data_IF_563852324132
#
_entry.id   IF_563852324132
#
_cell.length_a   1.000
_cell.length_b   1.000
_cell.length_c   1.000
_cell.angle_alpha   90.00
_cell.angle_beta   90.00
_cell.angle_gamma   90.00
#
_symmetry.space_group_name_H-M   'P 1'
#
loop_
_entity.id
_entity.type
_entity.pdbx_description
1 polymer ?
#
# COMPACT_ATOMS: atom_id res chain seq x y z
N UNK A 1 22.48 -1.28 -5.75
CA UNK A 1 21.39 -0.46 -4.81
C UNK A 1 20.59 0.72 -5.71
N UNK A 2 19.47 0.80 -5.81
CA UNK A 2 18.97 2.47 -6.53
C UNK A 2 19.35 3.62 -5.99
N UNK A 3 19.60 4.45 -6.45
CA UNK A 3 19.48 6.09 -5.46
C UNK A 3 18.34 6.23 -4.49
N UNK A 4 17.40 5.58 -5.00
CA UNK A 4 16.10 6.29 -4.08
C UNK A 4 15.98 5.16 -3.11
N UNK A 5 16.79 3.84 -3.12
CA UNK A 5 16.77 3.05 -2.02
C UNK A 5 17.74 4.16 -0.92
N UNK A 6 19.08 4.24 -1.29
CA UNK A 6 19.86 4.90 -0.33
C UNK A 6 19.19 6.16 0.30
N UNK A 7 18.40 6.86 -0.33
CA UNK A 7 17.95 7.84 -0.01
C UNK A 7 16.89 7.52 0.94
N UNK A 8 15.66 6.74 0.80
CA UNK A 8 14.55 5.99 1.68
C UNK A 8 15.51 5.50 2.82
N UNK A 9 16.55 5.06 2.93
CA UNK A 9 16.94 3.77 4.29
C UNK A 9 16.94 4.82 5.55
N UNK A 10 17.50 6.24 5.28
CA UNK A 10 17.50 6.63 6.80
C UNK A 10 16.06 7.15 6.95
N UNK A 11 15.13 7.22 6.28
CA UNK A 11 13.91 7.52 7.11
C UNK A 11 13.27 6.09 7.34
N UNK A 12 13.16 5.58 6.43
CA UNK A 12 12.64 3.64 6.70
C UNK A 12 13.57 3.22 8.48
N UNK A 13 14.84 3.63 8.48
CA UNK A 13 15.09 3.42 10.04
C UNK A 13 14.42 3.77 10.62
N UNK A 14 14.33 5.01 10.89
CA UNK A 14 13.58 6.05 11.93
C UNK A 14 12.26 5.50 11.80
N UNK A 15 11.15 4.58 10.86
CA UNK A 15 9.89 4.59 11.00
C UNK A 15 9.77 2.70 11.23
N UNK A 16 10.96 2.46 11.09
CA UNK A 16 10.63 1.01 11.36
C UNK A 16 11.53 0.49 12.63
N UNK A 17 12.08 1.32 13.70
CA UNK A 17 12.87 1.37 14.60
C UNK A 17 12.06 2.50 15.99
N UNK A 18 10.89 2.43 15.83
CA UNK A 18 10.40 2.93 16.75
C UNK A 18 9.53 4.32 17.22
N UNK A 19 10.59 5.17 16.76
CA UNK A 19 10.01 6.73 16.51
C UNK A 19 9.43 6.82 15.30
N UNK A 20 7.79 6.98 15.86
CA UNK A 20 6.98 7.49 14.49
C UNK A 20 7.39 8.46 14.06
N UNK A 21 8.22 8.97 13.23
CA UNK A 21 8.34 10.58 13.39
C UNK A 21 7.46 11.84 12.62
N UNK A 22 8.11 12.96 12.94
CA UNK A 22 7.33 13.82 11.67
C UNK A 22 8.43 13.88 10.89
N UNK A 23 7.73 13.89 9.57
CA UNK A 23 8.20 13.37 7.85
C UNK A 23 8.49 14.58 7.14
N UNK A 24 9.48 15.61 7.17
CA UNK A 24 9.78 16.62 6.35
C UNK A 24 8.91 15.85 4.98
N UNK A 25 8.15 17.03 4.07
CA UNK A 25 7.52 17.25 2.76
C UNK A 25 8.58 16.17 1.53
N UNK A 26 9.89 16.55 1.47
CA UNK A 26 10.95 15.96 0.96
C UNK A 26 10.89 14.16 1.44
N UNK A 27 10.79 13.91 2.74
CA UNK A 27 10.80 12.67 3.50
C UNK A 27 9.77 11.84 2.74
N UNK A 28 8.61 12.80 2.92
CA UNK A 28 7.74 11.85 2.71
C UNK A 28 7.36 11.44 0.83
N UNK A 29 8.12 12.27 0.41
CA UNK A 29 8.05 12.37 -1.15
C UNK A 29 8.82 10.74 -1.78
N UNK A 30 10.21 10.83 -0.94
CA UNK A 30 11.04 10.60 -1.15
C UNK A 30 10.77 8.46 -0.65
N UNK A 31 10.03 8.97 0.56
CA UNK A 31 9.76 7.14 0.95
C UNK A 31 8.15 6.93 0.25
N UNK A 32 7.33 8.07 -0.11
CA UNK A 32 6.10 7.56 -0.86
C UNK A 32 6.45 6.67 -2.15
N UNK A 33 7.77 7.07 -3.03
CA UNK A 33 8.19 6.84 -3.94
C UNK A 33 8.59 5.59 -3.93
N UNK A 34 9.91 5.33 -3.67
CA UNK A 34 10.45 4.02 -2.45
C UNK A 34 9.04 3.08 -2.47
N UNK A 35 7.89 3.56 -1.87
CA UNK A 35 7.45 2.48 -1.54
C UNK A 35 6.08 2.21 -2.94
N UNK A 36 6.11 3.19 -3.47
CA UNK A 36 5.18 2.91 -4.87
C UNK A 36 5.97 1.79 -5.77
N UNK A 37 7.43 2.30 -5.73
CA UNK A 37 8.66 0.93 -6.68
C UNK A 37 8.52 -0.51 -6.15
N UNK A 38 8.23 0.03 -4.76
CA UNK A 38 8.18 -1.60 -4.23
C UNK A 38 6.96 -2.47 -4.51
N UNK A 39 5.40 -1.63 -4.54
CA UNK A 39 4.61 -2.27 -5.06
C UNK A 39 4.44 -2.69 -6.78
N UNK A 40 5.05 -1.45 -7.20
CA UNK A 40 5.60 -2.34 -8.89
C UNK A 40 6.32 -3.18 -8.84
N UNK A 41 7.26 -3.59 -8.17
CA UNK A 41 7.92 -4.99 -8.77
C UNK A 41 7.39 -5.99 -7.59
N UNK A 42 6.51 -6.11 -7.00
CA UNK A 42 5.42 -6.94 -6.64
C UNK A 42 4.56 -7.25 -7.62
N UNK A 43 4.33 -5.76 -7.99
CA UNK A 43 3.12 -6.13 -9.02
C UNK A 43 3.25 -6.90 -10.50
N UNK A 44 4.71 -6.72 -10.87
CA UNK A 44 5.29 -7.04 -11.83
C UNK A 44 6.08 -8.70 -11.52
N UNK A 45 6.56 -9.12 -10.47
CA UNK A 45 6.45 -10.38 -10.00
C UNK A 45 5.45 -11.59 -10.23
N UNK A 46 4.12 -10.81 -9.71
CA UNK A 46 3.05 -11.56 -9.25
C UNK A 46 2.09 -11.00 -10.99
N UNK A 47 3.04 -10.77 -12.32
CA UNK A 47 2.06 -10.54 -13.18
C UNK A 47 0.90 -9.60 -13.11
N UNK A 48 0.58 -8.89 -11.81
CA UNK A 48 -0.67 -7.97 -11.28
C UNK A 48 -0.29 -6.86 -11.45
N UNK A 49 -1.51 -6.29 -12.09
CA UNK A 49 -1.21 -4.88 -11.64
C UNK A 49 -1.32 -3.63 -12.94
N UNK A 50 -1.82 -2.52 -13.05
CA UNK A 50 -2.38 -1.61 -13.89
C UNK A 50 -1.07 -0.36 -13.52
N UNK A 51 -0.19 -0.37 -14.68
CA UNK A 51 0.71 0.93 -14.48
C UNK A 51 0.40 1.88 -15.67
N UNK A 52 0.36 3.27 -15.67
CA UNK A 52 0.21 3.68 -17.52
C UNK A 52 1.74 4.03 -17.58
N UNK A 53 1.89 4.31 -18.73
CA UNK A 53 3.19 4.54 -19.38
C UNK A 53 3.26 6.39 -18.67
N UNK A 54 2.80 7.07 -18.29
CA UNK A 54 2.76 8.33 -17.36
C UNK A 54 3.77 7.83 -16.00
N UNK A 55 2.86 6.90 -15.71
CA UNK A 55 3.19 6.82 -13.94
C UNK A 55 4.57 5.70 -14.26
N UNK A 56 4.80 5.38 -14.98
CA UNK A 56 6.14 5.01 -15.15
C UNK A 56 7.61 5.76 -15.17
N UNK A 57 7.07 6.73 -16.45
CA UNK A 57 7.60 8.14 -16.67
C UNK A 57 8.29 9.04 -15.50
N UNK A 58 6.82 9.46 -14.42
CA UNK A 58 6.95 10.10 -13.44
C UNK A 58 8.08 9.26 -12.50
N UNK A 59 8.24 8.46 -12.24
CA UNK A 59 9.10 7.27 -11.17
C UNK A 59 10.72 7.47 -12.13
N UNK A 60 10.08 7.34 -13.34
CA UNK A 60 11.89 7.51 -13.67
C UNK A 60 12.74 8.91 -13.61
N UNK A 61 11.75 9.88 -13.59
CA UNK A 61 12.34 11.52 -13.58
C UNK A 61 12.05 11.79 -12.05
N UNK A 62 12.34 10.71 -10.85
CA UNK A 62 11.83 11.13 -9.63
C UNK A 62 11.12 12.03 -8.96
N UNK A 63 9.78 11.83 -9.66
CA UNK A 63 8.28 12.29 -9.01
C UNK A 63 7.48 11.46 -8.87
N UNK A 64 6.58 11.84 -7.97
CA UNK A 64 5.93 10.54 -7.42
C UNK A 64 4.89 10.57 -8.11
N UNK A 65 4.12 9.26 -8.54
CA UNK A 65 3.27 9.02 -9.81
C UNK A 65 1.72 9.63 -9.03
N UNK A 66 0.92 9.96 -10.15
CA UNK A 66 -0.34 10.01 -9.69
C UNK A 66 -1.04 8.78 -9.59
N UNK A 67 -2.25 8.78 -8.45
CA UNK A 67 -3.21 7.61 -8.77
C UNK A 67 -2.45 6.87 -7.56
N UNK A 68 -1.85 7.52 -6.57
CA UNK A 68 -0.83 6.58 -5.75
C UNK A 68 -1.41 7.26 -4.24
N UNK A 69 -1.81 6.06 -3.09
CA UNK A 69 -1.65 6.75 -1.71
C UNK A 69 -0.84 5.66 -1.25
N UNK A 70 -0.28 6.20 -0.19
CA UNK A 70 0.44 5.82 0.52
C UNK A 70 0.47 5.97 1.94
N UNK A 71 -0.02 5.23 2.86
CA UNK A 71 0.08 4.99 4.44
C UNK A 71 0.70 4.09 5.37
N UNK A 72 0.90 3.84 6.77
CA UNK A 72 1.47 2.60 7.16
C UNK A 72 1.00 2.53 8.71
N UNK A 73 1.35 1.93 8.80
CA UNK A 73 0.78 0.87 10.50
C UNK A 73 1.67 0.44 11.35
N UNK A 74 2.11 0.67 12.29
CA UNK A 74 2.85 -0.83 13.37
C UNK A 74 2.63 -1.54 13.01
N UNK A 75 3.14 -2.94 13.00
CA UNK A 75 2.86 -3.90 13.37
C UNK A 75 3.47 -4.83 14.74
N UNK A 76 2.37 -5.28 15.57
CA UNK A 76 3.24 -5.92 16.78
C UNK A 76 3.56 -7.39 16.27
N UNK A 77 4.71 -7.48 16.84
CA UNK A 77 5.74 -8.95 16.73
C UNK A 77 5.39 -10.08 16.99
N UNK A 78 3.89 -9.82 17.80
CA UNK A 78 3.56 -11.21 18.18
C UNK A 78 2.82 -12.08 17.03
N UNK A 79 1.94 -11.02 16.54
CA UNK A 79 0.66 -11.00 15.69
C UNK A 79 0.98 -12.07 14.21
N UNK A 80 1.64 -12.51 14.06
CA UNK A 80 2.37 -13.28 12.89
C UNK A 80 2.83 -12.95 11.26
N UNK A 81 2.65 -11.33 11.29
CA UNK A 81 2.83 -10.53 10.06
C UNK A 81 4.66 -10.03 10.29
N UNK A 82 5.49 -10.84 9.70
CA UNK A 82 7.14 -11.26 9.65
C UNK A 82 7.82 -10.00 8.61
N UNK A 83 8.90 -9.88 9.32
CA UNK A 83 9.64 -8.50 7.80
C UNK A 83 9.44 -9.38 6.76
N UNK A 84 9.49 -8.54 5.83
CA UNK A 84 9.73 -9.07 4.17
C UNK A 84 7.51 -10.13 4.05
N UNK A 85 6.75 -9.80 4.54
CA UNK A 85 5.09 -9.90 4.64
C UNK A 85 4.94 -8.95 3.54
N UNK A 86 4.26 -9.84 2.40
CA UNK A 86 3.76 -8.90 1.19
C UNK A 86 2.54 -10.10 1.02
N UNK A 87 1.22 -8.76 0.59
CA UNK A 87 0.09 -9.26 -0.40
C UNK A 87 -0.28 -8.09 -1.29
N UNK A 88 -0.82 -8.43 -2.76
CA UNK A 88 -1.19 -7.29 -3.25
C UNK A 88 -2.61 -7.60 -4.02
N UNK A 89 -3.45 -6.88 -3.86
CA UNK A 89 -5.20 -7.04 -4.09
C UNK A 89 -5.64 -6.16 -4.95
N UNK A 90 -5.61 -6.80 -6.15
CA UNK A 90 -6.64 -5.96 -7.42
C UNK A 90 -8.41 -6.29 -7.08
N UNK A 91 -9.23 -5.14 -7.06
CA UNK A 91 -10.37 -4.88 -6.49
C UNK A 91 -10.91 -3.96 -7.97
N UNK A 92 -11.98 -4.66 -9.07
CA UNK A 92 -13.00 -3.61 -9.20
C UNK A 92 -13.69 -2.84 -8.13
N UNK A 93 -13.80 -1.07 -8.28
CA UNK A 93 -14.21 -0.22 -7.40
C UNK A 93 -14.95 0.51 -8.74
N UNK A 94 -16.49 0.67 -8.05
CA UNK A 94 -17.30 1.46 -8.73
C UNK A 94 -17.12 2.92 -8.41
N UNK A 95 -16.86 3.61 -10.01
CA UNK A 95 -16.30 4.79 -10.20
C UNK A 95 -17.63 5.91 -10.34
N UNK A 96 -18.56 6.67 -9.22
CA UNK A 96 -19.19 7.09 -9.29
C UNK A 96 -20.80 6.66 -9.32
N UNK A 97 -21.44 7.43 -9.91
CA UNK A 97 -23.10 6.99 -10.34
C UNK A 97 -23.12 5.87 -11.62
N UNK A 98 -22.03 5.86 -12.28
CA UNK A 98 -21.70 5.09 -13.55
C UNK A 98 -21.39 3.51 -13.58
N UNK A 99 -22.04 2.63 -14.34
CA UNK A 99 -21.82 1.48 -14.26
C UNK A 99 -20.23 0.98 -14.84
N UNK A 100 -19.38 1.97 -15.11
CA UNK A 100 -17.73 1.98 -15.12
C UNK A 100 -17.09 1.53 -14.00
N UNK A 101 -16.47 0.19 -14.06
CA UNK A 101 -15.87 -0.21 -12.69
C UNK A 101 -14.12 0.17 -12.95
N UNK A 102 -13.61 0.87 -12.34
CA UNK A 102 -12.26 1.41 -12.10
C UNK A 102 -11.70 0.38 -11.24
N UNK A 103 -10.47 -0.37 -11.50
CA UNK A 103 -9.68 -1.17 -11.07
C UNK A 103 -8.45 -0.41 -9.98
N UNK A 104 -8.74 -1.19 -8.76
CA UNK A 104 -7.96 -0.17 -7.57
C UNK A 104 -7.14 -1.34 -7.48
N UNK A 105 -5.67 -1.51 -7.38
CA UNK A 105 -4.27 -2.43 -6.77
C UNK A 105 -4.55 -2.25 -5.20
N UNK A 106 -4.82 -2.70 -4.49
CA UNK A 106 -3.93 -2.46 -3.14
C UNK A 106 -2.75 -3.86 -2.66
N UNK A 107 -1.48 -2.82 -2.78
CA UNK A 107 -0.07 -4.04 -2.03
C UNK A 107 -0.13 -3.29 -0.36
N UNK A 108 -0.05 -4.81 0.34
CA UNK A 108 0.08 -4.63 1.33
C UNK A 108 1.73 -5.10 1.69
N UNK A 109 3.05 -4.48 2.63
CA UNK A 109 4.01 -5.16 2.41
C UNK A 109 4.83 -4.58 3.80
N UNK A 110 5.11 -5.69 4.75
CA UNK A 110 6.06 -5.05 6.01
C UNK A 110 7.53 -5.33 6.01
N UNK A 111 7.80 -3.92 6.70
CA UNK A 111 9.74 -3.53 6.86
C UNK A 111 9.85 -3.93 8.53
N UNK A 112 9.96 -5.02 9.40
CA UNK A 112 10.60 -5.47 10.46
C UNK A 112 9.24 -5.16 10.95
N UNK A 113 9.23 -3.71 11.94
CA UNK A 113 8.00 -3.52 12.76
C UNK A 113 7.10 -2.64 12.18
N UNK A 114 6.56 -2.39 10.55
CA UNK A 114 5.35 -1.02 9.92
C UNK A 114 5.29 -1.89 8.94
N UNK A 115 4.01 -1.61 8.67
CA UNK A 115 3.43 -2.22 7.42
C UNK A 115 3.22 -1.02 6.59
N UNK A 116 3.41 -1.29 5.40
CA UNK A 116 2.91 -0.63 4.35
C UNK A 116 1.98 -0.71 3.45
N UNK A 117 0.77 0.22 2.85
CA UNK A 117 -0.38 0.16 2.34
C UNK A 117 -0.22 1.20 1.03
N UNK A 118 0.03 0.47 -0.08
CA UNK A 118 0.10 1.44 -1.04
C UNK A 118 -1.50 0.96 -1.91
N UNK A 119 -1.97 2.32 -2.22
CA UNK A 119 -2.90 2.24 -3.08
C UNK A 119 -2.97 2.56 -4.47
N UNK A 120 -3.97 2.14 -5.81
CA UNK A 120 -3.03 2.89 -6.99
C UNK A 120 -3.87 2.37 -7.99
N UNK A 121 -4.63 3.22 -8.97
CA UNK A 121 -5.37 3.21 -9.55
C UNK A 121 -4.80 4.06 -10.99
N UNK A 122 -5.14 3.30 -11.87
CA UNK A 122 -4.39 3.83 -13.65
C UNK A 122 -4.56 5.28 -13.67
N UNK A 123 -5.16 6.09 -13.07
CA UNK A 123 -5.53 7.75 -13.46
C UNK A 123 -5.47 8.44 -12.20
N UNK A 124 -5.36 9.75 -12.65
CA UNK A 124 -5.18 11.04 -11.83
C UNK A 124 -5.69 11.00 -10.24
N UNK A 125 -5.05 11.50 -9.01
CA UNK A 125 -5.56 11.43 -7.53
C UNK A 125 -7.05 11.61 -7.46
N UNK A 126 -7.31 12.15 -8.09
CA UNK A 126 -8.70 12.84 -7.84
C UNK A 126 -9.79 11.45 -8.07
N UNK A 127 -9.39 10.59 -8.78
CA UNK A 127 -10.12 9.50 -9.09
C UNK A 127 -10.13 8.40 -7.75
N UNK A 128 -8.94 8.07 -7.74
CA UNK A 128 -8.34 7.89 -6.12
C UNK A 128 -9.41 8.31 -5.44
N UNK A 129 -9.15 9.64 -5.29
CA UNK A 129 -10.03 10.47 -3.68
C UNK A 129 -11.34 9.60 -3.39
N UNK A 130 -12.08 9.38 -4.93
CA UNK A 130 -13.66 10.09 -5.60
C UNK A 130 -13.75 8.22 -4.88
N UNK A 131 -12.91 7.42 -5.38
CA UNK A 131 -13.40 5.98 -4.92
C UNK A 131 -12.81 5.37 -3.42
N UNK A 132 -12.23 5.65 -3.01
CA UNK A 132 -12.15 5.81 -1.70
C UNK A 132 -12.73 6.85 -0.50
N UNK A 133 -13.61 7.76 -1.06
CA UNK A 133 -14.58 8.36 -0.38
C UNK A 133 -16.15 7.73 -0.54
N UNK A 134 -16.38 6.64 -1.58
CA UNK A 134 -18.10 5.78 -1.93
C UNK A 134 -16.97 4.54 -1.41
N UNK A 135 -15.66 4.28 -1.01
CA UNK A 135 -15.82 2.98 -0.44
C UNK A 135 -14.96 2.69 1.32
N UNK A 136 -15.65 4.18 1.60
CA UNK A 136 -15.42 3.88 3.00
C UNK A 136 -14.04 4.22 3.30
N UNK A 137 -13.29 4.50 3.11
CA UNK A 137 -11.83 4.87 3.13
C UNK A 137 -11.12 3.41 2.77
N UNK A 138 -11.54 2.54 2.27
CA UNK A 138 -10.61 1.33 1.95
C UNK A 138 -9.46 1.57 1.41
N UNK A 139 -8.12 0.79 2.24
CA UNK A 139 -6.96 1.11 1.41
C UNK A 139 -6.55 2.06 2.06
N UNK A 140 -6.53 2.46 3.28
CA UNK A 140 -6.17 3.57 3.73
C UNK A 140 -5.70 2.98 5.15
N UNK A 141 -4.31 3.44 5.59
CA UNK A 141 -4.25 3.05 7.03
C UNK A 141 -4.06 4.51 8.26
N UNK A 142 -3.79 4.07 9.52
CA UNK A 142 -4.40 5.30 10.39
C UNK A 142 -3.03 6.55 9.90
N UNK A 143 -1.67 6.41 9.39
CA UNK A 143 -0.71 7.17 9.22
C UNK A 143 -0.59 7.51 7.71
N UNK A 144 -1.29 8.28 7.38
CA UNK A 144 -1.16 8.94 5.64
C UNK A 144 -0.07 9.71 5.74
N UNK A 145 0.73 9.24 4.63
CA UNK A 145 2.39 9.74 4.30
C UNK A 145 2.05 10.16 2.38
N UNK A 146 1.54 9.74 1.98
CA UNK A 146 1.17 10.43 0.54
C UNK A 146 -0.33 10.32 -0.04
N UNK A 147 -1.35 11.31 -0.34
CA UNK A 147 -0.68 12.31 -0.70
C UNK A 147 -0.55 13.56 0.49
N UNK A 148 -1.23 13.20 1.75
CA UNK A 148 -1.53 13.88 2.85
C UNK A 148 0.02 13.26 3.69
N UNK A 149 0.34 14.07 4.69
CA UNK A 149 1.52 13.72 5.54
C UNK A 149 0.95 14.42 6.68
N UNK A 150 0.43 12.78 7.39
CA UNK A 150 -0.29 13.17 8.52
C UNK A 150 0.26 13.23 9.95
N UNK A 151 0.47 14.44 10.88
CA UNK A 151 1.39 14.55 12.15
C UNK A 151 1.90 12.82 12.66
N UNK A 152 2.78 13.16 13.23
CA UNK A 152 3.03 11.71 13.74
C UNK A 152 2.34 11.85 15.46
N UNK A 153 1.04 10.51 15.72
CA UNK A 153 0.44 10.28 16.86
C UNK A 153 0.72 9.63 17.67
N UNK A 154 0.98 9.58 18.93
CA UNK A 154 1.22 8.93 19.61
C UNK A 154 0.28 7.98 20.21
N UNK A 155 -1.26 8.23 20.16
CA UNK A 155 -2.41 7.83 20.56
C UNK A 155 -2.76 7.18 18.75
N UNK A 156 -2.74 7.54 18.02
CA UNK A 156 -2.74 6.68 16.76
C UNK A 156 -1.58 5.49 16.44
N UNK A 157 -1.01 5.14 17.54
CA UNK A 157 -0.04 4.04 17.29
C UNK A 157 -1.06 2.99 17.46
N UNK A 158 -2.11 2.81 16.22
CA UNK A 158 -2.52 1.28 16.23
C UNK A 158 -1.66 0.29 16.01
N UNK A 159 -1.70 -0.92 16.59
CA UNK A 159 -1.04 -1.71 16.01
C UNK A 159 -1.75 -2.43 14.93
N UNK A 160 -1.25 -3.41 13.94
CA UNK A 160 -1.92 -3.75 12.81
C UNK A 160 -2.03 -5.21 13.49
N UNK A 161 -3.11 -5.47 13.99
CA UNK A 161 -4.10 -6.88 14.43
C UNK A 161 -5.47 -7.52 13.35
N UNK A 162 -5.47 -8.57 13.35
CA UNK A 162 -6.61 -8.69 12.70
C UNK A 162 -7.89 -7.75 12.65
N UNK A 163 -7.82 -7.32 13.98
CA UNK A 163 -9.41 -6.39 14.39
C UNK A 163 -9.08 -5.18 12.90
N UNK A 164 -8.09 -4.73 13.22
CA UNK A 164 -6.99 -3.40 12.39
C UNK A 164 -7.52 -3.84 11.26
N UNK A 165 -7.09 -4.81 10.15
CA UNK A 165 -7.44 -5.41 9.59
C UNK A 165 -8.72 -5.34 8.53
N UNK A 166 -9.87 -5.65 9.65
CA UNK A 166 -10.85 -5.43 9.54
C UNK A 166 -11.47 -4.11 9.51
N UNK A 167 -11.52 -3.23 9.78
CA UNK A 167 -11.35 -2.13 10.58
C UNK A 167 -11.27 -1.18 9.21
N UNK A 168 -10.18 -1.81 8.84
CA UNK A 168 -9.80 -0.80 7.13
C UNK A 168 -10.16 -1.47 6.05
N UNK A 169 -10.91 -2.38 6.22
CA UNK A 169 -11.45 -3.39 5.25
C UNK A 169 -10.42 -3.79 4.29
N UNK A 170 -9.33 -4.22 5.01
CA UNK A 170 -7.91 -4.77 4.53
C UNK A 170 -7.86 -6.44 4.97
N UNK A 171 -9.04 -6.56 5.14
CA UNK A 171 -9.29 -8.31 5.42
C UNK A 171 -8.85 -9.34 4.32
N UNK A 172 -8.36 -8.93 3.29
CA UNK A 172 -7.53 -9.74 2.13
C UNK A 172 -6.08 -10.47 2.78
N UNK A 173 -6.02 -9.57 3.90
CA UNK A 173 -4.65 -9.31 4.28
C UNK A 173 -4.09 -10.25 5.57
N UNK A 174 -6.00 -10.80 6.38
CA UNK A 174 -5.69 -11.51 7.26
C UNK A 174 -5.36 -13.10 6.91
N UNK A 175 -4.05 -13.85 7.35
CA UNK A 175 -3.62 -14.74 7.14
C UNK A 175 -2.48 -14.57 6.25
N UNK A 176 -1.72 -14.93 6.25
CA UNK A 176 -0.83 -15.95 5.20
C UNK A 176 -0.99 -17.13 5.03
N UNK A 177 -1.58 -17.65 3.76
CA UNK A 177 -1.62 -18.89 3.84
C UNK A 177 0.15 -18.53 3.42
N UNK A 178 0.88 -18.87 4.16
CA UNK A 178 2.29 -19.47 3.76
C UNK A 178 1.45 -20.93 3.16
N UNK A 179 1.26 -21.23 1.77
CA UNK A 179 1.76 -22.76 1.24
C UNK A 179 3.21 -22.95 1.67
N UNK A 180 2.97 -23.90 2.17
CA UNK A 180 4.77 -24.05 2.61
C UNK A 180 5.68 -24.52 0.90
N UNK A 181 5.00 -24.23 -0.01
CA UNK A 181 5.44 -23.92 -1.55
C UNK A 181 6.16 -22.15 -1.54
N UNK A 182 6.98 -21.56 -0.43
CA UNK A 182 7.20 -20.38 -1.27
C UNK A 182 8.49 -21.18 -0.90
N UNK A 183 8.90 -21.96 -1.34
CA UNK A 183 9.99 -22.54 -2.74
C UNK A 183 9.04 -22.90 -3.92
N UNK A 184 8.41 -22.05 -4.54
CA UNK A 184 8.20 -22.21 -5.88
C UNK A 184 6.79 -22.19 -6.48
N UNK A 185 5.45 -21.75 -6.06
CA UNK A 185 3.92 -22.14 -6.68
C UNK A 185 3.90 -20.55 -6.00
N UNK A 186 3.32 -19.93 -7.83
CA UNK A 186 2.71 -18.63 -8.22
C UNK A 186 1.30 -18.84 -7.28
N UNK A 187 1.16 -17.47 -6.46
CA UNK A 187 -0.33 -17.22 -6.08
C UNK A 187 -1.35 -17.47 -7.01
N UNK A 188 -2.54 -17.84 -6.67
CA UNK A 188 -3.76 -17.84 -7.45
C UNK A 188 -4.37 -16.63 -7.22
N UNK A 189 -4.41 -15.40 -7.47
CA UNK A 189 -5.00 -15.02 -7.32
C UNK A 189 -6.96 -15.03 -8.13
N UNK A 190 -7.91 -15.42 -7.18
CA UNK A 190 -8.89 -15.83 -7.56
C UNK A 190 -9.35 -14.07 -7.81
N UNK A 191 -10.07 -13.67 -8.84
CA UNK A 191 -10.75 -12.49 -9.10
C UNK A 191 -12.34 -12.64 -8.08
N UNK A 192 -12.26 -11.99 -7.01
CA UNK A 192 -13.54 -12.06 -6.22
C UNK A 192 -14.75 -11.42 -6.96
N UNK A 193 -15.56 -11.35 -7.93
CA UNK A 193 -16.43 -10.98 -8.08
C UNK A 193 -17.09 -11.01 -6.69
N UNK A 194 -17.22 -9.70 -6.62
CA UNK A 194 -18.61 -9.53 -5.47
C UNK A 194 -19.65 -9.87 -6.13
N UNK A 195 -20.38 -10.38 -6.51
CA UNK A 195 -21.57 -10.69 -6.68
C UNK A 195 -22.58 -10.29 -5.59
N UNK A 196 -23.35 -9.33 -5.45
CA UNK A 196 -24.70 -9.11 -4.58
C UNK A 196 -25.20 -8.82 -5.01
N UNK A 197 -26.76 -9.58 -4.84
CA UNK A 197 -27.94 -9.76 -5.35
C UNK A 197 -28.52 -8.22 -5.83
#
# INVERSE_FOLDING_TARGET
>A
MSELQNEAKPILIRLVTGSWPDLKDDECRTIARWCAMVSLNIAKHLNIGIFTPFQLRALKYGEMPQGFHVSAIRVRSTEGLIAGYFHQHPVDTPFGGFEERIPLVSTLFCVEQTAFLVTQVGYPNIVLDMIQKYTGGLGRLPREIYPINSPASNTENEWLTPETLRAHDIEWAIQPMIPSTYYGIVPSYRWKHCSRN
#
